data_IF_827129562353
#
_entry.id   IF_827129562353
#
_cell.length_a   1.000
_cell.length_b   1.000
_cell.length_c   1.000
_cell.angle_alpha   90.00
_cell.angle_beta   90.00
_cell.angle_gamma   90.00
#
_symmetry.space_group_name_H-M   'P 1'
#
loop_
_entity.id
_entity.type
_entity.pdbx_description
1 polymer ?
#
# COMPACT_ATOMS: atom_id res chain seq x y z
N UNK A 1 2.45 1.30 17.11
CA UNK A 1 1.62 1.80 16.87
C UNK A 1 0.67 0.63 17.49
N UNK A 2 -0.48 1.07 18.00
CA UNK A 2 -1.74 0.01 18.36
C UNK A 2 -2.48 -0.19 17.16
N UNK A 3 -1.96 -0.95 16.16
CA UNK A 3 -2.71 -1.53 15.32
C UNK A 3 -2.55 -3.15 15.42
N UNK A 4 -2.95 -4.18 15.13
CA UNK A 4 -3.42 -5.72 14.93
C UNK A 4 -2.15 -6.17 14.46
N UNK A 5 -1.21 -7.19 14.58
CA UNK A 5 -0.39 -7.37 14.07
C UNK A 5 -0.53 -8.12 12.74
N UNK A 6 -1.63 -8.38 12.50
CA UNK A 6 -2.08 -9.12 11.35
C UNK A 6 -2.36 -7.59 9.69
N UNK A 7 -2.84 -6.50 10.74
CA UNK A 7 -3.15 -5.64 9.52
C UNK A 7 -1.35 -5.08 9.52
N UNK A 8 0.05 -5.28 10.51
CA UNK A 8 1.23 -4.95 10.25
C UNK A 8 1.69 -5.75 8.93
N UNK A 9 1.12 -6.91 9.18
CA UNK A 9 1.83 -7.83 8.35
C UNK A 9 1.09 -8.06 6.79
N UNK A 10 -0.34 -7.44 6.50
CA UNK A 10 -0.51 -7.24 5.43
C UNK A 10 -0.41 -5.93 4.56
N UNK A 11 0.21 -4.59 5.63
CA UNK A 11 0.89 -3.41 4.96
C UNK A 11 2.77 -4.01 4.73
N UNK A 12 2.83 -4.63 5.30
CA UNK A 12 4.50 -5.26 4.94
C UNK A 12 4.53 -5.53 3.79
N UNK A 13 3.30 -6.62 3.70
CA UNK A 13 3.47 -7.49 2.35
C UNK A 13 2.83 -6.55 1.42
N UNK A 14 2.05 -5.73 1.41
CA UNK A 14 1.55 -4.47 0.41
C UNK A 14 2.75 -3.96 -0.02
N UNK A 15 3.88 -3.35 1.20
CA UNK A 15 4.80 -2.17 0.96
C UNK A 15 5.92 -3.20 0.16
N UNK A 16 6.00 -4.29 0.44
CA UNK A 16 7.24 -5.58 0.22
C UNK A 16 6.85 -5.76 -1.25
N UNK A 17 5.43 -5.60 -1.87
CA UNK A 17 4.96 -5.51 -3.38
C UNK A 17 5.43 -4.53 -4.07
N UNK A 18 5.35 -3.26 -3.30
CA UNK A 18 5.83 -1.92 -4.13
C UNK A 18 7.25 -2.07 -4.16
N UNK A 19 7.88 -2.34 -3.26
CA UNK A 19 9.34 -2.68 -3.45
C UNK A 19 9.87 -3.57 -4.22
N UNK A 20 9.14 -4.60 -4.63
CA UNK A 20 9.29 -5.61 -5.37
C UNK A 20 8.82 -5.04 -6.80
N UNK A 21 8.31 -3.77 -7.37
CA UNK A 21 8.09 -3.08 -8.64
C UNK A 21 9.16 -1.97 -9.02
N UNK A 22 10.31 -1.54 -8.06
CA UNK A 22 11.16 -0.85 -7.93
C UNK A 22 12.64 -1.86 -8.62
N UNK A 23 12.50 -1.09 -9.98
CA UNK A 23 13.35 -1.64 -10.99
C UNK A 23 14.71 -1.31 -10.72
N UNK A 24 15.51 -1.94 -9.56
CA UNK A 24 17.30 -1.24 -9.51
C UNK A 24 18.10 -0.98 -11.05
N UNK A 25 18.14 -2.04 -11.72
CA UNK A 25 18.33 -1.88 -13.45
C UNK A 25 17.80 -0.98 -13.82
N UNK A 26 16.56 -0.60 -13.99
CA UNK A 26 15.97 0.36 -15.07
C UNK A 26 14.95 1.30 -13.45
N UNK A 27 14.87 2.49 -13.32
CA UNK A 27 14.41 3.27 -12.77
C UNK A 27 13.04 3.68 -13.15
N UNK A 28 13.14 4.15 -14.62
CA UNK A 28 12.36 4.60 -15.46
C UNK A 28 11.40 3.58 -15.81
N UNK A 29 11.53 1.83 -15.51
CA UNK A 29 10.63 1.27 -15.82
C UNK A 29 10.47 0.68 -14.55
N UNK A 30 10.45 1.20 -13.19
CA UNK A 30 9.68 1.13 -12.07
C UNK A 30 8.46 1.16 -12.15
N UNK A 31 7.55 0.76 -12.86
CA UNK A 31 5.99 0.42 -12.83
C UNK A 31 5.70 -1.10 -13.17
N UNK A 32 4.25 -1.06 -12.88
CA UNK A 32 3.13 -2.55 -12.54
C UNK A 32 3.30 -3.01 -13.93
N UNK A 33 3.91 -4.40 -13.60
CA UNK A 33 3.75 -5.00 -14.72
C UNK A 33 2.53 -4.46 -15.81
N UNK A 34 1.71 -4.87 -15.37
CA UNK A 34 0.14 -4.16 -15.93
C UNK A 34 -0.65 -3.50 -15.28
N UNK A 35 -1.80 -2.69 -15.89
CA UNK A 35 -2.60 -1.75 -15.53
C UNK A 35 -3.53 -2.01 -14.32
N UNK A 36 -3.52 -3.84 -14.89
CA UNK A 36 -5.04 -4.93 -13.34
C UNK A 36 -4.10 -4.94 -11.91
N UNK A 37 -2.22 -5.11 -12.07
CA UNK A 37 -1.46 -4.82 -10.76
C UNK A 37 -1.53 -3.89 -10.64
N UNK A 38 -1.26 -2.42 -10.94
CA UNK A 38 -1.58 -1.24 -10.47
C UNK A 38 -2.87 -0.79 -9.58
N UNK A 39 -3.91 -1.21 -10.46
CA UNK A 39 -5.19 -0.99 -9.86
C UNK A 39 -6.00 -2.10 -8.82
N UNK A 40 -5.42 -3.30 -8.72
CA UNK A 40 -5.27 -4.22 -7.45
C UNK A 40 -4.39 -3.15 -6.43
N UNK A 41 -3.36 -3.04 -5.88
CA UNK A 41 -2.49 -2.58 -5.42
C UNK A 41 -2.73 -1.05 -4.95
N UNK A 42 -3.57 -0.66 -5.56
CA UNK A 42 -4.01 0.94 -5.32
C UNK A 42 -5.34 0.45 -4.80
N UNK A 43 -6.11 -0.56 -5.18
CA UNK A 43 -7.26 -1.28 -4.38
C UNK A 43 -7.26 -1.79 -2.80
N UNK A 44 -6.16 -2.38 -2.79
CA UNK A 44 -5.74 -3.12 -1.82
C UNK A 44 -5.18 -1.95 -0.82
N UNK A 45 -4.55 -0.92 -0.87
CA UNK A 45 -3.97 0.74 -0.34
C UNK A 45 -5.13 0.72 0.10
N UNK A 46 -6.41 1.31 -0.65
CA UNK A 46 -7.24 1.89 0.24
C UNK A 46 -8.05 1.04 0.95
N UNK A 47 -7.85 -0.55 1.52
CA UNK A 47 -8.61 -1.38 2.03
C UNK A 47 -7.87 -1.06 3.07
N UNK A 48 -6.67 -1.27 3.19
CA UNK A 48 -5.58 -0.99 4.35
C UNK A 48 -5.50 0.29 5.01
N UNK A 49 -5.80 1.20 4.63
CA UNK A 49 -6.16 3.11 4.48
C UNK A 49 -6.99 2.84 5.93
N UNK A 50 -8.82 2.37 4.78
CA UNK A 50 -10.11 2.01 5.89
C UNK A 50 -9.63 0.98 7.18
N UNK A 51 -8.84 -0.29 6.86
CA UNK A 51 -8.84 -1.10 8.52
C UNK A 51 -7.80 -0.23 9.06
N UNK A 52 -6.83 0.68 9.10
CA UNK A 52 -5.70 0.97 9.46
C UNK A 52 -7.01 2.54 10.49
N UNK A 53 -7.40 3.49 9.61
CA UNK A 53 -8.30 4.32 10.48
C UNK A 53 -9.15 3.92 11.40
N UNK A 54 -10.08 2.27 10.64
CA UNK A 54 -10.90 1.92 11.75
C UNK A 54 -9.98 1.29 13.34
N UNK A 55 -9.27 0.67 13.08
CA UNK A 55 -8.05 0.55 14.25
C UNK A 55 -7.99 1.74 15.25
N UNK A 56 -7.15 2.63 14.13
CA UNK A 56 -6.46 3.97 15.27
C UNK A 56 -7.86 4.63 15.56
N UNK A 57 -8.93 4.46 14.88
CA UNK A 57 -10.00 5.45 15.39
C UNK A 57 -9.94 6.74 15.21
N UNK A 58 -10.84 7.78 15.80
CA UNK A 58 -10.97 8.87 15.79
C UNK A 58 -9.44 9.48 16.23
N UNK A 59 -8.41 8.98 17.09
CA UNK A 59 -7.49 9.83 17.28
C UNK A 59 -6.53 10.19 16.47
N UNK A 60 -6.27 9.49 15.22
CA UNK A 60 -5.72 9.54 14.20
C UNK A 60 -6.34 9.87 13.01
N UNK A 61 -6.11 10.43 11.88
CA UNK A 61 -5.68 10.77 10.68
C UNK A 61 -5.46 10.00 9.87
N UNK A 62 -5.70 9.18 9.13
CA UNK A 62 -4.88 7.97 7.97
C UNK A 62 -5.23 8.53 6.79
N UNK A 63 -4.36 9.32 6.03
CA UNK A 63 -4.57 9.82 4.80
C UNK A 63 -3.74 8.81 3.52
N UNK A 64 -4.95 7.83 2.60
CA UNK A 64 -3.90 7.21 1.80
C UNK A 64 -3.85 8.17 0.39
N UNK A 65 -2.98 8.49 -0.18
CA UNK A 65 -2.76 9.46 -1.19
C UNK A 65 -1.43 8.48 -2.04
N UNK A 66 -2.44 8.56 -3.15
CA UNK A 66 -1.60 8.01 -4.21
C UNK A 66 -1.57 8.78 -5.55
N UNK A 67 -0.28 8.89 -5.77
CA UNK A 67 0.86 9.75 -6.63
C UNK A 67 0.66 9.03 -7.79
N UNK A 68 0.41 7.52 -8.25
CA UNK A 68 0.37 6.75 -9.32
C UNK A 68 -0.63 7.70 -10.49
N UNK A 69 -0.24 8.50 -10.81
CA UNK A 69 -0.91 8.76 -12.30
C UNK A 69 -1.08 7.73 -13.43
#
# INVERSE_FOLDING_TARGET
MPISDALKKELLDWSDEYDGIFNDDDPANSDFKSLEDKTAFIKQGDNLQKKLQAELGNGYEVTYRNFLK
#
